data_IF_875403626875
#
_entry.id   IF_875403626875
#
_cell.length_a   1.000
_cell.length_b   1.000
_cell.length_c   1.000
_cell.angle_alpha   90.00
_cell.angle_beta   90.00
_cell.angle_gamma   90.00
#
_symmetry.space_group_name_H-M   'P 1'
#
loop_
_entity.id
_entity.type
_entity.pdbx_description
1 polymer ?
#
# COMPACT_ATOMS: atom_id res chain seq x y z
N UNK A 1 -19.77 -14.79 39.93
CA UNK A 1 -20.40 -15.36 41.41
C UNK A 1 -20.82 -14.91 42.21
N UNK A 2 -22.11 -14.99 42.75
CA UNK A 2 -22.85 -14.78 43.70
C UNK A 2 -21.85 -15.59 45.20
N UNK A 3 -21.59 -15.20 45.78
CA UNK A 3 -20.71 -15.53 47.04
C UNK A 3 -21.97 -16.95 47.87
N UNK A 4 -20.73 -17.76 47.61
CA UNK A 4 -21.24 -19.25 47.89
C UNK A 4 -21.70 -20.34 46.87
N UNK A 5 -20.93 -19.29 45.38
CA UNK A 5 -21.70 -20.37 44.61
C UNK A 5 -20.66 -21.18 43.84
N UNK A 6 -20.77 -22.65 44.02
CA UNK A 6 -19.63 -23.69 43.15
C UNK A 6 -19.16 -23.47 41.74
N UNK A 7 -18.02 -23.88 41.37
CA UNK A 7 -17.78 -23.75 39.67
C UNK A 7 -18.74 -24.29 38.74
N UNK A 8 -19.13 -25.59 39.68
CA UNK A 8 -20.49 -27.02 38.79
C UNK A 8 -21.45 -26.03 38.45
N UNK A 9 -22.21 -24.64 39.04
CA UNK A 9 -23.57 -24.03 38.92
C UNK A 9 -23.00 -22.90 38.00
N UNK A 10 -21.99 -22.44 38.12
CA UNK A 10 -21.74 -21.08 37.28
C UNK A 10 -22.16 -21.98 35.74
N UNK A 11 -20.81 -23.13 35.69
CA UNK A 11 -21.09 -23.92 34.18
C UNK A 11 -22.33 -24.02 33.42
N UNK A 12 -23.22 -24.75 34.69
CA UNK A 12 -24.20 -24.69 33.82
C UNK A 12 -25.05 -23.80 33.69
N UNK A 13 -25.31 -22.39 33.94
CA UNK A 13 -25.48 -21.39 33.51
C UNK A 13 -25.06 -21.12 31.97
N UNK A 14 -24.24 -21.60 31.55
CA UNK A 14 -23.90 -21.20 30.04
C UNK A 14 -23.29 -19.96 30.30
N UNK A 15 -23.09 -19.08 31.60
CA UNK A 15 -22.37 -17.46 31.51
C UNK A 15 -21.32 -17.20 30.55
N UNK A 16 -21.36 -16.37 29.40
CA UNK A 16 -20.61 -16.17 28.37
C UNK A 16 -20.82 -15.02 28.60
N UNK A 17 -19.45 -14.06 28.58
CA UNK A 17 -19.50 -12.67 28.21
C UNK A 17 -19.48 -12.34 26.89
N UNK A 18 -20.52 -12.02 26.38
CA UNK A 18 -20.27 -11.33 24.48
C UNK A 18 -20.02 -10.16 24.65
N UNK A 19 -19.42 -9.20 25.84
CA UNK A 19 -18.62 -8.13 25.53
C UNK A 19 -18.94 -7.14 26.36
N UNK A 20 -18.76 -6.18 26.70
CA UNK A 20 -19.71 -4.89 27.19
C UNK A 20 -21.30 -4.61 26.88
N UNK A 21 -21.61 -4.79 25.26
CA UNK A 21 -22.68 -4.95 24.76
C UNK A 21 -24.09 -5.94 24.50
N UNK A 22 -23.46 -6.69 25.52
CA UNK A 22 -24.03 -8.18 25.44
C UNK A 22 -25.30 -8.06 26.73
N UNK A 23 -26.42 -8.78 26.14
CA UNK A 23 -27.19 -8.55 27.29
C UNK A 23 -26.96 -9.09 28.75
N UNK A 24 -27.17 -7.76 29.57
CA UNK A 24 -26.11 -7.89 31.17
C UNK A 24 -26.82 -9.01 31.98
N UNK A 25 -27.55 -9.37 31.69
CA UNK A 25 -28.04 -11.18 32.84
C UNK A 25 -26.82 -11.89 32.31
N UNK A 26 -26.40 -11.69 30.90
CA UNK A 26 -25.52 -13.12 31.11
C UNK A 26 -23.83 -12.79 31.15
N UNK A 27 -24.01 -11.47 31.31
CA UNK A 27 -22.12 -10.95 32.22
C UNK A 27 -21.83 -11.82 33.46
N UNK A 28 -20.88 -11.99 33.23
CA UNK A 28 -19.80 -12.66 33.97
C UNK A 28 -19.70 -12.09 35.46
N UNK A 29 -20.03 -10.52 35.54
CA UNK A 29 -20.01 -9.81 36.33
C UNK A 29 -21.03 -8.57 35.93
N UNK A 30 -22.18 -8.25 37.20
CA UNK A 30 -22.34 -7.02 36.94
C UNK A 30 -21.62 -5.53 37.58
N UNK A 31 -20.79 -5.91 37.71
CA UNK A 31 -20.35 -5.29 38.31
C UNK A 31 -18.15 -5.05 37.82
N UNK A 32 -18.58 -5.12 36.60
CA UNK A 32 -17.23 -5.40 35.44
C UNK A 32 -17.08 -3.43 35.69
N UNK A 33 -15.97 -3.23 35.57
CA UNK A 33 -15.61 -1.25 36.00
C UNK A 33 -15.15 -1.53 34.45
N UNK A 34 -15.08 -2.15 33.92
CA UNK A 34 -14.46 -1.94 32.90
C UNK A 34 -15.98 -1.46 31.43
N UNK A 35 -17.30 -2.16 31.80
CA UNK A 35 -18.30 -1.98 31.80
C UNK A 35 -18.70 -0.77 32.06
N UNK A 36 -18.64 0.00 33.44
CA UNK A 36 -19.62 0.79 34.15
C UNK A 36 -18.35 2.01 33.96
N UNK A 37 -17.21 1.90 33.33
CA UNK A 37 -16.63 3.30 33.03
C UNK A 37 -16.86 3.35 32.02
N UNK A 38 -16.65 2.28 30.90
CA UNK A 38 -16.91 2.42 29.50
C UNK A 38 -18.54 3.16 28.90
N UNK A 39 -19.21 2.25 28.88
CA UNK A 39 -20.59 2.37 28.85
C UNK A 39 -21.40 3.34 29.83
N UNK A 40 -21.46 3.03 30.97
CA UNK A 40 -22.50 3.89 32.11
C UNK A 40 -22.13 5.40 32.39
N UNK A 41 -20.85 5.42 32.71
CA UNK A 41 -20.33 6.28 33.31
C UNK A 41 -19.93 7.49 31.84
N UNK A 42 -19.15 7.15 30.89
CA UNK A 42 -18.49 7.54 29.64
C UNK A 42 -19.30 7.59 28.19
N UNK A 43 -20.45 6.82 28.39
CA UNK A 43 -21.52 6.34 27.45
C UNK A 43 -20.88 6.03 25.91
N UNK A 44 -19.96 5.15 26.26
CA UNK A 44 -18.75 4.83 24.59
C UNK A 44 -19.28 3.62 24.43
N UNK A 45 -19.61 3.14 23.23
CA UNK A 45 -19.87 1.93 22.63
C UNK A 45 -18.44 1.04 22.68
N UNK A 46 -17.11 1.58 22.76
CA UNK A 46 -15.76 0.67 22.75
C UNK A 46 -15.21 1.25 24.00
N UNK A 47 -13.77 1.07 24.29
CA UNK A 47 -13.17 1.62 25.44
C UNK A 47 -11.99 2.31 24.49
N UNK A 48 -11.73 1.92 23.03
CA UNK A 48 -10.87 2.26 22.09
C UNK A 48 -11.20 4.10 21.40
N UNK A 49 -12.99 4.23 21.80
CA UNK A 49 -13.34 5.22 21.24
C UNK A 49 -12.79 6.85 22.75
N UNK A 50 -12.41 5.82 23.92
CA UNK A 50 -12.43 6.89 25.00
C UNK A 50 -11.01 7.61 24.58
N UNK A 51 -10.50 9.17 24.72
CA UNK A 51 -9.59 9.50 24.92
C UNK A 51 -8.24 9.58 25.27
N UNK A 52 -8.94 8.79 26.69
CA UNK A 52 -7.68 8.54 27.63
C UNK A 52 -7.05 6.67 27.48
N UNK A 53 -7.35 6.58 26.44
CA UNK A 53 -7.20 5.06 25.86
C UNK A 53 -6.01 5.07 25.35
N UNK A 54 -5.21 3.74 25.82
CA UNK A 54 -5.49 2.74 26.82
C UNK A 54 -4.79 3.62 27.66
N UNK A 55 -5.86 3.21 29.01
CA UNK A 55 -5.62 4.00 30.44
C UNK A 55 -5.03 2.81 31.32
N UNK A 56 -3.83 3.32 32.18
CA UNK A 56 -3.19 2.75 32.80
C UNK A 56 -3.74 1.25 33.53
N UNK A 57 -4.86 1.83 34.28
CA UNK A 57 -5.72 0.90 34.90
C UNK A 57 -6.29 -0.45 33.56
N UNK A 58 -6.61 0.21 32.35
CA UNK A 58 -6.74 -1.15 31.45
C UNK A 58 -5.51 -1.95 30.92
N UNK A 59 -4.36 -1.17 30.77
CA UNK A 59 -3.21 -1.97 31.02
C UNK A 59 -2.88 -2.98 31.91
N UNK A 60 -2.73 -2.75 32.90
CA UNK A 60 -2.66 -3.68 34.25
C UNK A 60 -3.69 -4.59 34.31
N UNK A 61 -5.04 -4.16 33.89
CA UNK A 61 -5.85 -5.48 34.01
C UNK A 61 -5.53 -6.40 32.69
N UNK A 62 -5.14 -6.25 31.59
CA UNK A 62 -4.54 -6.58 30.44
C UNK A 62 -3.75 -8.09 30.56
N UNK A 63 -2.47 -7.38 31.40
CA UNK A 63 -1.33 -8.62 31.94
C UNK A 63 -2.06 -9.27 32.40
N UNK A 64 -3.20 -9.56 32.83
CA UNK A 64 -3.52 -10.09 34.20
C UNK A 64 -3.78 -11.82 33.04
N UNK A 65 -3.54 -12.16 31.67
CA UNK A 65 -4.19 -12.98 31.06
C UNK A 65 -3.96 -12.74 29.43
N UNK A 66 -3.08 -13.80 29.01
CA UNK A 66 -2.97 -13.64 27.42
C UNK A 66 -4.04 -12.93 26.68
N UNK A 67 -4.87 -14.08 26.47
CA UNK A 67 -6.37 -13.09 26.19
C UNK A 67 -7.21 -11.93 26.15
N UNK A 68 -6.48 -11.31 27.52
CA UNK A 68 -6.97 -10.25 27.65
C UNK A 68 -6.12 -8.90 26.82
N UNK A 69 -4.76 -9.70 27.18
CA UNK A 69 -3.40 -9.31 26.45
C UNK A 69 -3.73 -8.85 24.44
N UNK A 70 -4.45 -10.15 24.49
CA UNK A 70 -4.76 -10.06 23.25
C UNK A 70 -6.49 -9.39 22.22
N UNK A 71 -6.89 -8.82 23.48
CA UNK A 71 -8.05 -7.92 23.13
C UNK A 71 -7.64 -6.48 23.35
N UNK A 72 -6.97 -6.18 24.29
CA UNK A 72 -6.00 -5.04 24.63
C UNK A 72 -5.60 -4.34 23.25
N UNK A 73 -4.87 -5.60 22.11
CA UNK A 73 -4.01 -5.31 21.45
C UNK A 73 -4.72 -4.80 19.68
N UNK A 74 -5.98 -5.81 20.07
CA UNK A 74 -7.16 -5.44 19.39
C UNK A 74 -7.65 -3.71 19.32
N UNK A 75 -8.00 -3.68 20.18
CA UNK A 75 -8.72 -2.38 21.03
C UNK A 75 -7.79 -1.10 20.31
N UNK A 76 -6.63 -1.42 20.54
CA UNK A 76 -5.00 -0.88 20.33
C UNK A 76 -4.99 -0.33 18.79
N UNK A 77 -5.06 -0.99 17.54
CA UNK A 77 -5.24 -1.03 16.56
C UNK A 77 -6.49 -0.57 16.24
N UNK A 78 -7.72 -0.78 16.66
CA UNK A 78 -9.15 0.39 16.33
C UNK A 78 -8.89 1.85 16.71
N UNK A 79 -8.28 2.16 18.33
CA UNK A 79 -8.13 3.55 18.64
C UNK A 79 -7.25 3.65 17.65
N UNK A 80 -5.84 3.41 17.06
CA UNK A 80 -4.98 3.99 16.09
C UNK A 80 -5.72 4.41 14.93
N UNK A 81 -6.63 3.43 14.41
CA UNK A 81 -7.80 3.97 13.38
C UNK A 81 -8.14 5.04 13.19
N UNK A 82 -9.00 5.41 15.01
CA UNK A 82 -9.48 6.53 14.90
C UNK A 82 -8.53 8.55 15.00
N UNK A 83 -7.57 7.94 15.70
CA UNK A 83 -6.38 8.80 16.31
C UNK A 83 -5.86 9.17 14.60
N UNK A 84 -5.82 8.21 14.02
CA UNK A 84 -5.25 8.72 12.64
C UNK A 84 -6.14 9.90 11.63
N UNK A 85 -7.26 9.99 11.75
CA UNK A 85 -7.77 10.91 11.64
C UNK A 85 -7.84 12.51 11.46
N UNK A 86 -7.39 12.81 12.46
CA UNK A 86 -7.26 14.75 13.27
C UNK A 86 -6.37 15.07 12.38
N UNK A 87 -5.38 14.96 11.70
CA UNK A 87 -4.03 15.84 10.86
C UNK A 87 -4.88 16.52 9.25
N UNK A 88 -4.94 16.03 8.68
CA UNK A 88 -5.36 15.80 7.28
C UNK A 88 -6.98 16.75 7.13
N UNK A 89 -7.27 17.74 7.09
CA UNK A 89 -8.46 17.94 6.53
C UNK A 89 -8.65 17.72 4.99
N UNK A 90 -9.39 16.31 5.08
CA UNK A 90 -9.86 16.22 3.80
C UNK A 90 -11.12 17.15 3.32
N UNK A 91 -11.25 18.25 2.36
CA UNK A 91 -12.29 18.45 1.87
C UNK A 91 -13.35 17.56 2.23
N UNK A 92 -14.81 18.26 2.28
CA UNK A 92 -16.13 17.18 2.90
C UNK A 92 -16.45 16.72 1.22
N UNK A 93 -16.16 17.94 0.47
CA UNK A 93 -16.28 17.80 -1.06
C UNK A 93 -15.39 17.03 -1.97
N UNK A 94 -13.94 16.68 -1.70
CA UNK A 94 -13.43 15.74 -2.59
C UNK A 94 -13.59 14.10 -1.55
N UNK A 95 -13.96 14.18 -0.62
CA UNK A 95 -14.24 13.04 0.43
C UNK A 95 -15.59 12.37 -0.59
N UNK A 96 -16.83 13.24 -0.47
CA UNK A 96 -17.87 12.50 -1.01
C UNK A 96 -17.86 12.64 -2.87
N UNK A 97 -17.22 12.99 -3.80
CA UNK A 97 -16.47 12.57 -4.87
C UNK A 97 -15.59 11.74 -5.20
N UNK A 98 -14.77 11.24 -4.28
CA UNK A 98 -13.83 10.01 -4.34
C UNK A 98 -14.51 8.87 -3.60
N UNK A 99 -15.57 9.07 -2.67
CA UNK A 99 -16.58 7.48 -2.49
C UNK A 99 -18.13 7.61 -3.63
N UNK A 100 -17.96 8.56 -4.56
CA UNK A 100 -19.31 8.24 -5.12
C UNK A 100 -19.05 6.62 -6.38
N UNK A 101 -20.05 6.17 -6.30
CA UNK A 101 -20.46 4.50 -6.68
C UNK A 101 -19.91 4.83 -8.30
N UNK A 102 -19.83 5.64 -9.14
CA UNK A 102 -19.66 5.34 -10.38
C UNK A 102 -18.46 4.59 -10.73
N UNK A 103 -17.30 4.97 -9.62
CA UNK A 103 -15.97 5.04 -9.68
C UNK A 103 -15.37 3.75 -8.65
N UNK A 104 -15.87 2.80 -8.54
CA UNK A 104 -15.95 1.66 -7.17
C UNK A 104 -14.81 1.15 -7.11
N UNK A 105 -13.62 1.37 -7.58
CA UNK A 105 -12.27 0.74 -7.59
C UNK A 105 -11.58 2.02 -6.96
N UNK A 106 -11.88 3.24 -6.73
CA UNK A 106 -11.41 4.70 -5.53
C UNK A 106 -12.12 4.44 -4.80
N UNK A 107 -13.79 4.34 -4.74
CA UNK A 107 -14.25 4.59 -3.62
C UNK A 107 -13.99 3.26 -2.60
N UNK A 108 -13.42 1.84 -3.32
CA UNK A 108 -13.15 0.92 -2.76
C UNK A 108 -11.97 1.16 -1.74
N UNK A 109 -10.96 1.60 -2.51
CA UNK A 109 -9.99 1.93 -1.96
C UNK A 109 -9.78 3.00 -1.19
N UNK A 110 -10.25 4.23 -1.32
CA UNK A 110 -10.98 5.10 -0.17
C UNK A 110 -11.30 5.06 0.62
N UNK A 111 -12.07 4.01 0.95
CA UNK A 111 -12.53 3.51 2.14
C UNK A 111 -11.58 2.50 2.81
N UNK A 112 -10.98 2.06 2.52
CA UNK A 112 -9.53 0.66 3.21
C UNK A 112 -9.15 1.41 3.36
N UNK A 113 -8.57 2.41 2.62
CA UNK A 113 -6.99 3.21 2.36
C UNK A 113 -6.81 4.20 3.03
N UNK A 114 -7.93 5.04 2.51
CA UNK A 114 -7.90 6.64 3.60
C UNK A 114 -8.67 6.45 4.29
N UNK A 115 -9.62 5.85 4.71
CA UNK A 115 -10.53 5.58 5.83
C UNK A 115 -10.30 5.14 6.86
N UNK A 116 -9.40 4.72 6.67
CA UNK A 116 -8.91 2.86 7.13
C UNK A 116 -10.10 2.02 8.04
N UNK A 117 -11.31 1.57 6.73
CA UNK A 117 -12.43 0.82 7.44
C UNK A 117 -12.60 -0.18 7.18
N UNK A 118 -12.51 -1.47 7.87
CA UNK A 118 -12.04 -2.94 7.47
C UNK A 118 -12.69 -3.48 6.70
N UNK A 119 -12.24 -4.58 6.05
CA UNK A 119 -12.29 -5.21 4.86
C UNK A 119 -13.81 -5.82 5.17
N UNK A 120 -14.61 -5.97 6.43
CA UNK A 120 -15.83 -6.86 6.70
C UNK A 120 -17.10 -5.47 6.78
N UNK A 121 -16.71 -4.10 6.20
CA UNK A 121 -17.14 -3.06 6.68
C UNK A 121 -18.41 -3.20 5.03
N UNK A 122 -19.90 -3.13 5.22
CA UNK A 122 -20.53 -3.49 4.06
C UNK A 122 -20.32 -2.17 2.79
N UNK A 123 -19.86 -0.95 3.03
CA UNK A 123 -19.89 -0.21 2.04
C UNK A 123 -18.62 -0.56 1.06
N UNK A 124 -17.42 -0.87 2.00
CA UNK A 124 -16.14 -1.62 1.52
C UNK A 124 -16.47 -2.89 0.44
N UNK A 125 -17.52 -4.25 1.43
CA UNK A 125 -17.57 -5.57 0.23
C UNK A 125 -18.79 -5.06 -0.79
N UNK A 126 -19.70 -3.86 -0.46
CA UNK A 126 -20.23 -3.77 -1.70
C UNK A 126 -19.85 -3.41 -2.89
N UNK A 127 -19.11 -1.62 -2.51
CA UNK A 127 -17.66 -1.74 -2.93
C UNK A 127 -16.81 -2.17 -4.23
N UNK A 128 -16.13 -3.18 -3.20
CA UNK A 128 -15.34 -4.06 -4.12
C UNK A 128 -15.97 -5.44 -4.78
N UNK A 129 -17.65 -5.19 -4.68
CA UNK A 129 -18.55 -6.45 -5.17
C UNK A 129 -18.60 -5.91 -6.77
N UNK A 130 -18.74 -4.69 -7.17
CA UNK A 130 -19.43 -3.65 -8.13
C UNK A 130 -17.48 -3.88 -8.91
N UNK A 131 -16.54 -3.84 -8.43
CA UNK A 131 -15.14 -4.12 -9.32
C UNK A 131 -15.32 -4.43 -10.44
N UNK A 132 -15.61 -5.99 -10.36
CA UNK A 132 -15.63 -6.88 -11.61
C UNK A 132 -16.22 -6.53 -12.65
N UNK A 133 -17.61 -5.86 -12.70
CA UNK A 133 -18.72 -5.10 -13.48
C UNK A 133 -18.38 -3.91 -14.13
N UNK A 134 -17.36 -2.80 -13.41
CA UNK A 134 -17.20 -1.53 -13.80
C UNK A 134 -17.04 -1.84 -15.01
N UNK A 135 -16.78 -0.24 -15.99
CA UNK A 135 -16.52 -0.15 -17.25
C UNK A 135 -14.95 -0.37 -17.46
N UNK A 136 -13.86 -0.14 -16.84
CA UNK A 136 -12.37 0.00 -16.33
C UNK A 136 -12.12 -1.59 -16.92
N UNK A 137 -12.35 -2.19 -16.48
CA UNK A 137 -12.17 -3.53 -15.97
C UNK A 137 -12.78 -4.73 -16.98
N UNK A 138 -14.01 -4.29 -17.19
CA UNK A 138 -14.58 -4.89 -18.65
C UNK A 138 -13.72 -4.67 -19.71
N UNK A 139 -12.99 -3.45 -19.67
CA UNK A 139 -12.58 -3.19 -21.34
C UNK A 139 -11.17 -3.70 -20.98
N UNK A 140 -10.76 -4.08 -20.14
CA UNK A 140 -8.84 -4.60 -19.87
C UNK A 140 -9.41 -6.06 -20.17
N UNK A 141 -10.26 -6.90 -20.11
CA UNK A 141 -10.37 -8.60 -20.17
C UNK A 141 -11.02 -8.88 -21.28
N UNK A 142 -11.90 -7.24 -22.03
CA UNK A 142 -12.19 -7.67 -23.57
C UNK A 142 -11.07 -7.82 -23.93
N UNK A 143 -9.39 -7.64 -23.66
CA UNK A 143 -8.38 -7.15 -24.29
C UNK A 143 -7.47 -8.39 -23.78
N UNK A 144 -8.32 -9.63 -23.48
CA UNK A 144 -7.41 -10.51 -22.52
C UNK A 144 -7.34 -11.97 -23.82
N UNK A 145 -6.72 -12.21 -24.36
CA UNK A 145 -6.48 -13.79 -25.07
C UNK A 145 -6.81 -14.72 -24.04
N UNK A 146 -7.72 -15.63 -24.34
CA UNK A 146 -8.29 -16.72 -23.41
C UNK A 146 -6.93 -18.10 -22.56
N UNK A 147 -6.00 -17.37 -23.02
CA UNK A 147 -4.63 -18.40 -22.38
C UNK A 147 -4.09 -17.63 -21.21
N UNK A 148 -4.93 -16.58 -20.83
CA UNK A 148 -4.10 -15.53 -19.50
C UNK A 148 -3.47 -14.38 -19.54
N UNK A 149 -3.45 -13.61 -21.25
CA UNK A 149 -2.40 -12.71 -21.01
C UNK A 149 -3.06 -11.23 -22.11
N UNK A 150 -2.26 -10.44 -21.91
CA UNK A 150 -2.42 -9.50 -22.61
C UNK A 150 -1.33 -8.40 -24.28
N UNK A 151 -1.50 -8.60 -24.97
CA UNK A 151 -1.19 -8.58 -26.44
C UNK A 151 0.41 -9.08 -26.54
N UNK A 152 0.92 -9.69 -27.70
CA UNK A 152 2.19 -10.11 -28.20
C UNK A 152 1.66 -10.05 -29.52
N UNK A 153 3.16 -9.77 -30.50
CA UNK A 153 2.66 -9.36 -31.79
C UNK A 153 3.20 -10.71 -32.52
N UNK A 154 3.51 -12.10 -33.25
CA UNK A 154 4.07 -12.80 -33.96
C UNK A 154 3.94 -14.33 -33.27
N UNK A 155 4.35 -15.15 -34.35
CA UNK A 155 4.18 -16.32 -34.14
C UNK A 155 5.81 -17.55 -33.30
N UNK A 156 5.90 -16.73 -31.96
CA UNK A 156 7.29 -17.01 -31.52
C UNK A 156 6.76 -16.74 -29.91
N UNK A 157 6.35 -17.61 -28.93
CA UNK A 157 6.41 -17.83 -27.69
C UNK A 157 6.21 -16.34 -26.95
N UNK A 158 5.62 -15.07 -27.26
CA UNK A 158 4.48 -14.51 -26.86
C UNK A 158 5.57 -13.82 -25.53
N UNK A 159 6.61 -12.93 -25.76
CA UNK A 159 7.78 -12.15 -24.83
C UNK A 159 7.65 -10.93 -25.01
N UNK A 160 7.15 -9.77 -25.57
CA UNK A 160 6.81 -8.44 -25.73
C UNK A 160 6.27 -7.72 -24.62
N UNK A 161 7.51 -7.17 -23.47
CA UNK A 161 6.81 -6.74 -22.31
C UNK A 161 7.08 -5.16 -22.32
N UNK A 162 7.42 -4.83 -23.32
CA UNK A 162 7.78 -3.36 -23.11
C UNK A 162 6.97 -2.31 -23.09
N UNK A 163 5.37 -2.69 -23.64
CA UNK A 163 4.75 -1.93 -23.67
C UNK A 163 3.32 -1.39 -22.35
N UNK A 164 2.81 -0.46 -22.29
CA UNK A 164 1.60 0.08 -20.90
C UNK A 164 0.82 -1.52 -21.83
N UNK A 165 0.33 -1.92 -22.46
CA UNK A 165 -0.79 -2.67 -23.07
C UNK A 165 -0.12 -4.15 -22.77
N UNK A 166 0.81 -4.67 -22.42
CA UNK A 166 1.44 -6.08 -22.13
C UNK A 166 1.32 -6.59 -20.70
N UNK A 167 1.44 -7.47 -20.41
CA UNK A 167 0.50 -8.49 -19.40
C UNK A 167 0.52 -8.06 -18.11
N UNK A 168 1.93 -7.76 -17.76
CA UNK A 168 2.20 -7.14 -16.32
C UNK A 168 1.96 -5.74 -16.19
N UNK A 169 2.13 -4.89 -16.95
CA UNK A 169 1.62 -3.78 -16.99
C UNK A 169 -0.23 -3.86 -16.79
N UNK A 170 -0.97 -4.56 -17.46
CA UNK A 170 -2.19 -4.67 -17.37
C UNK A 170 -2.68 -5.17 -16.09
N UNK A 171 -2.00 -6.43 -15.64
CA UNK A 171 -2.12 -6.70 -14.31
C UNK A 171 -1.84 -5.96 -13.01
N UNK A 172 -0.59 -4.69 -13.09
CA UNK A 172 -0.55 -3.89 -12.46
C UNK A 172 -1.41 -3.07 -12.67
N UNK A 173 -2.07 -2.45 -13.44
CA UNK A 173 -3.72 -1.93 -13.21
C UNK A 173 -4.79 -2.57 -12.78
N UNK A 174 -5.28 -3.95 -13.06
CA UNK A 174 -5.89 -4.93 -12.29
C UNK A 174 -5.48 -4.98 -11.10
N UNK A 175 -4.76 -4.57 -10.50
CA UNK A 175 -4.41 -4.47 -8.98
C UNK A 175 -4.58 -3.10 -8.10
N UNK A 176 -4.14 -2.23 -8.88
CA UNK A 176 -4.91 -0.60 -8.60
C UNK A 176 -6.23 -0.88 -9.12
N UNK A 177 -6.92 -1.29 -9.84
CA UNK A 177 -8.13 -0.92 -9.86
C UNK A 177 -8.85 -2.16 -8.31
N UNK A 178 -8.43 -2.73 -7.90
CA UNK A 178 -8.96 -3.79 -6.50
C UNK A 178 -9.73 -4.55 -7.16
N UNK A 179 -8.78 -5.69 -8.42
CA UNK A 179 -8.96 -6.52 -8.71
C UNK A 179 -7.92 -8.04 -7.75
N UNK A 180 -8.29 -8.94 -7.84
CA UNK A 180 -7.57 -10.23 -6.73
C UNK A 180 -7.49 -11.72 -7.40
N UNK A 181 -7.09 -12.29 -6.78
CA UNK A 181 -6.70 -13.98 -7.16
C UNK A 181 -8.19 -14.91 -6.78
N UNK A 182 -9.19 -13.63 -6.12
CA UNK A 182 -10.67 -14.72 -6.44
C UNK A 182 -11.36 -14.54 -7.68
N UNK A 183 -10.86 -13.71 -8.60
CA UNK A 183 -11.22 -13.68 -10.13
C UNK A 183 -10.54 -14.76 -10.98
N UNK A 184 -11.01 -15.61 -11.35
CA UNK A 184 -10.73 -17.07 -11.90
C UNK A 184 -9.45 -16.30 -13.34
N UNK A 185 -9.80 -15.11 -14.09
CA UNK A 185 -8.99 -14.69 -15.08
C UNK A 185 -7.90 -13.67 -14.43
N UNK A 186 -7.61 -13.61 -13.50
CA UNK A 186 -6.70 -12.77 -12.91
C UNK A 186 -5.78 -14.20 -12.25
N UNK A 187 -6.03 -15.14 -11.67
CA UNK A 187 -5.41 -16.33 -11.34
C UNK A 187 -4.59 -17.75 -12.88
N UNK A 188 -5.54 -17.08 -13.74
CA UNK A 188 -5.23 -17.49 -15.06
C UNK A 188 -4.03 -16.91 -15.29
N UNK A 189 -4.33 -15.48 -15.55
CA UNK A 189 -2.96 -14.80 -15.66
C UNK A 189 -1.81 -14.70 -15.17
N UNK A 190 -2.07 -14.41 -13.69
CA UNK A 190 -0.47 -14.79 -12.85
C UNK A 190 -0.31 -15.93 -13.00
N UNK A 191 -1.03 -16.86 -13.16
CA UNK A 191 -0.12 -18.77 -12.66
C UNK A 191 0.52 -18.44 -14.27
N UNK A 192 0.09 -18.31 -15.57
CA UNK A 192 0.65 -18.47 -16.90
C UNK A 192 1.96 -17.61 -16.50
N UNK A 193 1.87 -16.18 -16.37
CA UNK A 193 2.85 -15.26 -16.09
C UNK A 193 4.26 -16.27 -14.87
N UNK A 194 3.91 -16.50 -14.04
CA UNK A 194 4.98 -17.41 -12.99
C UNK A 194 5.42 -18.40 -13.61
N UNK A 195 4.67 -18.56 -14.33
CA UNK A 195 5.34 -20.20 -15.11
C UNK A 195 5.86 -20.28 -16.13
N UNK A 196 6.24 -19.36 -16.63
CA UNK A 196 6.90 -18.79 -18.06
C UNK A 196 8.76 -19.41 -18.10
N UNK A 197 9.36 -20.01 -18.87
CA UNK A 197 10.72 -20.50 -18.93
C UNK A 197 11.10 -18.81 -18.48
N UNK A 198 12.23 -18.64 -18.25
CA UNK A 198 13.31 -17.89 -18.52
C UNK A 198 13.38 -18.02 -20.29
N UNK A 199 13.94 -16.77 -20.35
CA UNK A 199 14.07 -16.38 -21.81
C UNK A 199 15.56 -16.81 -22.15
N UNK A 200 15.82 -17.43 -23.35
CA UNK A 200 17.00 -18.35 -23.74
C UNK A 200 17.91 -16.92 -23.80
N UNK A 201 19.39 -17.32 -24.15
CA UNK A 201 20.39 -16.42 -23.72
C UNK A 201 20.69 -15.21 -24.87
N UNK A 202 20.06 -15.52 -26.01
CA UNK A 202 19.92 -14.83 -27.50
C UNK A 202 19.43 -13.79 -27.51
N UNK A 203 18.25 -13.16 -26.40
CA UNK A 203 17.29 -12.35 -26.23
C UNK A 203 18.02 -11.09 -25.24
N UNK A 204 17.69 -9.54 -25.12
CA UNK A 204 18.36 -9.01 -24.48
C UNK A 204 17.59 -9.06 -22.84
N UNK A 205 18.08 -9.74 -21.99
CA UNK A 205 17.55 -9.81 -20.74
C UNK A 205 16.62 -9.17 -19.93
N UNK A 206 17.07 -7.87 -20.14
CA UNK A 206 16.17 -6.95 -19.52
C UNK A 206 14.73 -6.45 -19.92
N UNK A 207 14.63 -7.09 -21.09
CA UNK A 207 13.20 -7.05 -22.31
C UNK A 207 12.36 -7.91 -21.88
N UNK A 208 12.48 -9.07 -20.85
CA UNK A 208 11.56 -10.22 -21.27
C UNK A 208 11.50 -10.72 -19.39
N UNK A 209 10.15 -11.05 -18.99
CA UNK A 209 9.75 -12.14 -18.16
C UNK A 209 9.89 -13.48 -18.56
N UNK A 210 9.41 -14.31 -17.50
CA UNK A 210 9.28 -13.77 -15.98
C UNK A 210 11.09 -13.68 -15.24
N UNK A 211 10.69 -12.33 -14.67
CA UNK A 211 11.85 -12.28 -13.27
C UNK A 211 12.09 -13.61 -12.41
N UNK A 212 13.26 -13.62 -12.22
CA UNK A 212 13.66 -14.97 -11.66
C UNK A 212 15.01 -14.60 -10.38
N UNK A 213 15.03 -15.56 -10.09
CA UNK A 213 16.54 -15.53 -9.08
C UNK A 213 17.50 -14.69 -9.64
N UNK A 214 18.11 -15.37 -11.14
CA UNK A 214 19.10 -14.91 -11.76
C UNK A 214 18.81 -13.71 -13.04
N UNK A 215 17.36 -12.72 -12.92
CA UNK A 215 16.87 -12.26 -13.60
C UNK A 215 16.32 -10.93 -12.94
N UNK A 216 16.61 -9.18 -12.99
CA UNK A 216 16.34 -8.57 -12.18
C UNK A 216 15.90 -7.31 -13.51
N UNK A 217 14.69 -7.07 -14.28
CA UNK A 217 14.47 -7.01 -15.33
C UNK A 217 14.07 -5.53 -14.30
N UNK A 218 13.75 -4.13 -15.52
CA UNK A 218 13.79 -2.45 -14.58
C UNK A 218 12.24 -2.96 -14.31
N UNK A 219 11.37 -3.65 -14.48
CA UNK A 219 10.02 -3.73 -13.84
C UNK A 219 9.94 -4.93 -12.70
N UNK A 220 10.99 -5.53 -12.29
CA UNK A 220 10.92 -6.61 -10.87
C UNK A 220 9.74 -6.38 -9.73
N UNK A 221 10.35 -4.91 -9.31
CA UNK A 221 10.20 -4.34 -8.06
C UNK A 221 8.25 -4.17 -8.53
N UNK A 222 8.12 -3.67 -9.76
CA UNK A 222 6.57 -3.25 -9.89
C UNK A 222 6.12 -4.68 -10.40
N UNK A 223 6.29 -5.53 -10.63
CA UNK A 223 5.58 -6.61 -11.10
C UNK A 223 5.54 -7.50 -10.05
N UNK A 224 6.72 -7.46 -8.62
CA UNK A 224 6.72 -7.74 -7.20
C UNK A 224 5.48 -7.40 -6.52
N UNK A 225 5.50 -5.66 -6.66
CA UNK A 225 4.06 -5.17 -5.79
C UNK A 225 2.71 -5.46 -6.43
N UNK A 226 2.69 -5.65 -7.98
CA UNK A 226 1.42 -5.68 -7.97
C UNK A 226 1.07 -7.21 -7.93
N UNK A 227 1.71 -8.19 -7.63
CA UNK A 227 1.46 -9.31 -7.37
C UNK A 227 0.96 -9.51 -5.94
N UNK A 228 1.87 -8.94 -5.06
CA UNK A 228 1.24 -8.65 -3.32
C UNK A 228 0.13 -8.01 -3.39
N UNK A 229 -0.29 -6.88 -4.13
CA UNK A 229 -1.39 -6.52 -4.04
C UNK A 229 -2.52 -7.30 -4.91
N UNK A 230 -2.34 -8.28 -6.23
CA UNK A 230 -3.73 -9.51 -6.19
C UNK A 230 -3.56 -10.20 -5.13
N UNK A 231 -2.98 -10.44 -3.94
CA UNK A 231 -2.93 -11.58 -3.01
C UNK A 231 -2.10 -12.64 -3.01
N UNK A 232 -0.97 -12.68 -4.15
CA UNK A 232 -0.44 -13.67 -4.10
C UNK A 232 1.18 -13.49 -2.82
N UNK A 233 1.33 -12.73 -1.98
CA UNK A 233 2.34 -12.64 -1.20
C UNK A 233 2.57 -13.66 0.00
N UNK A 234 1.77 -14.81 -0.56
CA UNK A 234 1.96 -16.34 0.30
C UNK A 234 2.37 -17.14 -1.02
N UNK A 235 2.22 -16.78 -1.90
CA UNK A 235 2.76 -17.54 -3.14
C UNK A 235 4.21 -18.14 -3.21
N UNK A 236 5.05 -19.19 -2.70
CA UNK A 236 6.00 -19.80 -2.66
C UNK A 236 7.30 -18.64 -4.04
N UNK A 237 6.34 -18.45 -5.32
CA UNK A 237 7.65 -17.95 -6.14
C UNK A 237 7.40 -16.16 -5.95
N UNK A 238 6.47 -15.88 -5.49
CA UNK A 238 6.42 -14.40 -4.94
C UNK A 238 7.09 -13.95 -3.88
N UNK A 239 7.36 -15.12 -2.71
CA UNK A 239 8.23 -15.19 -1.55
C UNK A 239 10.14 -15.48 -2.09
N UNK A 240 10.11 -16.39 -2.86
CA UNK A 240 11.38 -16.26 -3.62
C UNK A 240 11.90 -15.18 -4.39
N UNK A 241 11.27 -13.92 -4.98
CA UNK A 241 11.11 -13.01 -5.68
C UNK A 241 11.40 -11.75 -4.24
N UNK A 242 10.64 -11.92 -3.29
CA UNK A 242 10.94 -11.17 -2.27
C UNK A 242 12.55 -11.41 -1.92
N UNK A 243 12.93 -12.60 -1.54
CA UNK A 243 14.54 -12.86 -1.03
C UNK A 243 15.40 -12.15 -1.89
N UNK A 244 14.84 -12.20 -2.96
CA UNK A 244 16.36 -12.32 -4.33
C UNK A 244 16.18 -10.29 -4.35
N UNK A 245 14.87 -9.05 -4.18
CA UNK A 245 15.00 -8.16 -3.99
C UNK A 245 15.66 -8.14 -2.54
N UNK A 246 15.58 -8.54 -1.65
CA UNK A 246 16.05 -8.54 -0.15
C UNK A 246 17.44 -8.78 -0.51
N UNK A 247 18.33 -9.82 -1.20
CA UNK A 247 19.29 -9.97 -1.30
C UNK A 247 20.51 -9.15 -1.85
N UNK A 248 19.85 -7.96 -3.04
CA UNK A 248 20.00 -6.95 -3.73
C UNK A 248 21.47 -6.41 -3.03
N UNK A 249 22.00 -5.50 -3.86
CA UNK A 249 23.16 -4.46 -2.69
C UNK A 249 23.80 -3.86 -3.65
N UNK A 250 23.82 -2.53 -3.73
CA UNK A 250 24.45 -1.59 -4.21
C UNK A 250 25.16 -0.35 -3.44
N UNK A 251 26.14 -0.28 -4.24
CA UNK A 251 27.16 0.65 -3.76
C UNK A 251 26.19 2.49 -3.33
N UNK A 252 25.20 2.33 -4.00
CA UNK A 252 24.68 3.72 -3.86
C UNK A 252 23.24 3.62 -3.01
N UNK A 253 22.68 2.37 -2.41
CA UNK A 253 21.56 1.79 -2.08
C UNK A 253 19.98 1.61 -3.52
N UNK A 254 20.55 2.59 -4.24
CA UNK A 254 18.92 2.39 -5.15
C UNK A 254 18.95 0.51 -6.16
N UNK A 255 18.05 1.31 -6.53
CA UNK A 255 17.86 -0.33 -7.62
C UNK A 255 18.61 -0.14 -9.23
N UNK A 256 18.89 -0.92 -9.63
CA UNK A 256 19.49 -1.38 -11.13
C UNK A 256 19.16 -2.57 -11.74
N UNK A 257 18.49 -2.91 -12.88
CA UNK A 257 18.31 -3.84 -13.44
C UNK A 257 19.71 -4.77 -14.22
N UNK A 258 19.41 -5.65 -14.74
CA UNK A 258 20.16 -6.71 -15.29
C UNK A 258 20.68 -6.51 -16.67
N UNK A 259 21.81 -5.55 -16.87
CA UNK A 259 22.17 -5.34 -18.21
C UNK A 259 23.45 -5.97 -18.49
N UNK A 260 24.06 -6.06 -19.19
CA UNK A 260 25.33 -6.63 -19.37
C UNK A 260 25.96 -5.34 -19.80
N UNK A 261 26.07 -4.41 -20.68
CA UNK A 261 26.43 -3.24 -20.28
C UNK A 261 26.63 -2.33 -19.07
N UNK A 262 25.99 -2.89 -18.45
CA UNK A 262 26.37 -2.22 -16.76
C UNK A 262 27.59 -2.97 -15.90
N UNK A 263 28.20 -1.93 -15.50
CA UNK A 263 29.41 -2.17 -14.41
C UNK A 263 29.11 -2.36 -12.89
N UNK A 264 29.62 -2.79 -12.11
CA UNK A 264 29.05 -2.76 -10.76
C UNK A 264 29.06 -1.17 -10.16
N UNK A 265 29.70 -0.16 -10.88
CA UNK A 265 29.76 1.33 -10.84
C UNK A 265 28.61 1.91 -11.72
N UNK A 266 27.81 1.13 -12.28
CA UNK A 266 26.59 1.78 -12.78
C UNK A 266 25.80 2.41 -11.58
N UNK A 267 25.71 3.70 -11.67
CA UNK A 267 24.78 4.13 -10.62
C UNK A 267 23.35 3.43 -10.92
N UNK A 268 22.31 3.60 -9.98
CA UNK A 268 20.81 3.06 -9.66
C UNK A 268 19.86 3.90 -10.46
N UNK A 269 18.81 3.18 -11.33
CA UNK A 269 18.04 4.23 -12.08
C UNK A 269 17.03 3.99 -10.93
N UNK A 270 16.97 5.37 -10.89
CA UNK A 270 16.07 6.52 -10.58
C UNK A 270 14.25 5.59 -10.51
N UNK A 271 13.96 5.29 -11.96
CA UNK A 271 12.91 4.57 -12.39
C UNK A 271 12.40 3.56 -11.38
N UNK A 272 13.42 2.15 -11.75
CA UNK A 272 13.72 1.32 -10.78
C UNK A 272 13.56 1.17 -9.55
N UNK A 273 14.71 2.08 -8.83
CA UNK A 273 13.82 2.68 -6.91
C UNK A 273 13.09 2.87 -7.24
N UNK A 274 12.23 3.47 -7.62
CA UNK A 274 10.64 4.00 -7.26
C UNK A 274 10.14 2.82 -6.96
N UNK A 275 10.29 1.67 -8.19
CA UNK A 275 9.17 0.33 -7.79
C UNK A 275 9.71 -0.20 -6.76
N UNK A 276 11.17 -0.27 -6.60
CA UNK A 276 11.78 -1.41 -5.57
C UNK A 276 11.25 -0.43 -4.00
N UNK A 277 11.32 1.20 -4.11
CA UNK A 277 10.27 1.86 -3.03
C UNK A 277 8.74 1.48 -2.41
N UNK A 278 8.21 1.69 -3.62
CA UNK A 278 6.44 1.67 -3.77
C UNK A 278 6.29 -0.16 -3.24
N UNK A 279 7.44 -1.03 -3.77
CA UNK A 279 6.98 -2.79 -3.50
C UNK A 279 7.18 -2.46 -1.78
N UNK A 280 8.52 -2.17 -1.35
CA UNK A 280 8.65 -2.34 0.34
C UNK A 280 7.57 -1.21 0.63
N UNK A 281 6.66 -0.26 0.33
CA UNK A 281 5.94 0.47 1.32
C UNK A 281 4.42 -0.95 1.06
N UNK A 282 4.62 -1.70 -0.03
CA UNK A 282 3.13 -2.99 0.33
C UNK A 282 3.68 -3.64 1.17
N UNK A 283 4.70 -4.29 1.36
CA UNK A 283 5.20 -4.86 2.39
C UNK A 283 5.93 -4.75 3.96
N UNK A 284 4.94 -4.39 4.46
CA UNK A 284 5.39 -3.84 6.06
C UNK A 284 5.96 -4.27 6.95
N UNK A 285 6.43 -5.82 6.82
CA UNK A 285 7.10 -6.54 7.14
C UNK A 285 8.43 -6.73 7.24
N UNK A 286 8.81 -6.00 6.02
CA UNK A 286 10.05 -5.96 5.60
C UNK A 286 10.97 -4.19 6.14
N UNK A 287 10.01 -3.64 6.26
CA UNK A 287 10.46 -2.13 7.04
C UNK A 287 11.66 -2.19 7.66
N UNK A 288 12.03 -2.88 8.69
CA UNK A 288 12.92 -2.95 9.58
C UNK A 288 14.17 -3.48 8.64
N UNK A 289 14.33 -4.15 7.11
CA UNK A 289 15.14 -4.70 6.59
C UNK A 289 16.34 -3.64 5.91
N UNK A 290 17.71 -4.21 6.70
CA UNK A 290 18.88 -3.18 5.45
C UNK A 290 18.47 -2.92 4.26
N UNK A 291 17.87 -3.88 3.15
CA UNK A 291 17.77 -3.47 1.91
C UNK A 291 16.57 -2.38 1.51
N UNK A 292 15.46 -2.31 2.52
CA UNK A 292 14.53 -1.58 2.64
C UNK A 292 15.12 -0.20 2.91
N UNK A 293 15.97 0.18 4.09
CA UNK A 293 16.51 1.35 4.68
C UNK A 293 17.64 2.24 3.73
N UNK A 294 18.26 0.47 2.58
CA UNK A 294 19.05 1.52 1.88
C UNK A 294 18.03 2.33 0.29
N UNK A 295 17.00 1.90 0.32
CA UNK A 295 16.78 2.00 -0.82
C UNK A 295 15.70 3.49 -0.45
N UNK A 296 15.11 3.35 0.80
CA UNK A 296 14.78 4.75 1.69
C UNK A 296 15.75 6.17 1.23
N UNK A 297 17.16 5.66 2.29
CA UNK A 297 18.12 6.62 2.02
C UNK A 297 18.47 7.05 0.66
N UNK A 298 18.26 6.46 -0.30
CA UNK A 298 18.33 6.37 -1.28
C UNK A 298 17.61 7.78 -2.12
N UNK A 299 16.81 7.45 -1.76
CA UNK A 299 15.36 8.77 -1.73
C UNK A 299 15.84 9.83 -0.72
N UNK A 300 15.91 9.81 -0.07
CA UNK A 300 16.01 11.34 1.28
C UNK A 300 17.54 11.74 0.80
N UNK A 301 18.64 11.20 0.40
CA UNK A 301 20.06 12.16 -0.06
C UNK A 301 19.69 12.73 -1.50
N UNK A 302 18.74 12.20 -2.26
CA UNK A 302 18.31 12.90 -3.23
C UNK A 302 17.36 13.92 -3.32
N UNK A 303 16.20 14.24 -2.00
CA UNK A 303 15.78 14.98 -1.85
C UNK A 303 14.45 14.59 -2.40
N UNK A 304 14.31 13.32 -2.69
CA UNK A 304 12.95 12.67 -3.65
C UNK A 304 13.43 12.92 -4.91
N UNK A 305 13.69 14.14 -5.44
CA UNK A 305 13.79 14.68 -6.89
C UNK A 305 14.86 14.82 -7.77
N UNK A 306 16.09 15.27 -7.16
CA UNK A 306 16.92 15.33 -6.79
C UNK A 306 18.25 14.75 -7.22
N UNK A 307 19.24 15.42 -8.50
CA UNK A 307 20.75 14.82 -7.95
C UNK A 307 21.64 15.10 -6.76
N UNK A 308 22.35 14.32 -6.82
CA UNK A 308 23.34 14.43 -5.64
C UNK A 308 24.32 15.48 -6.14
N UNK A 309 24.73 15.80 -7.39
CA UNK A 309 25.36 16.20 -7.83
C UNK A 309 25.39 16.58 -9.51
N UNK A 310 25.00 17.94 -9.73
CA UNK A 310 25.05 18.90 -9.27
C UNK A 310 23.68 18.69 -8.26
N UNK A 311 23.67 19.61 -6.92
CA UNK A 311 22.18 19.61 -6.36
C UNK A 311 21.29 20.40 -7.60
N UNK A 312 20.30 20.44 -6.84
CA UNK A 312 18.66 21.16 -7.16
C UNK A 312 18.54 20.89 -8.37
N UNK A 313 19.19 20.10 -9.05
CA UNK A 313 18.51 19.64 -10.63
C UNK A 313 17.69 18.33 -10.44
N UNK A 314 16.79 18.31 -10.59
CA UNK A 314 15.63 17.11 -10.98
C UNK A 314 16.67 15.88 -11.74
N UNK A 315 16.13 14.71 -11.33
CA UNK A 315 17.00 13.72 -11.65
C UNK A 315 16.28 13.52 -13.03
N UNK A 316 14.77 13.54 -13.57
CA UNK A 316 14.11 13.52 -14.49
C UNK A 316 12.91 14.61 -14.55
N UNK A 317 12.46 15.10 -15.13
CA UNK A 317 11.30 16.12 -15.13
C UNK A 317 9.85 15.35 -15.36
N UNK A 318 9.89 14.12 -15.45
CA UNK A 318 8.97 13.35 -14.52
C UNK A 318 8.50 12.87 -13.40
N UNK A 319 9.51 13.25 -12.41
CA UNK A 319 9.57 13.09 -11.12
C UNK A 319 8.60 14.19 -10.22
N UNK A 320 8.36 15.65 -11.13
CA UNK A 320 7.35 16.26 -10.64
C UNK A 320 6.06 16.04 -10.99
N UNK A 321 5.73 15.17 -12.61
CA UNK A 321 4.15 14.97 -12.52
C UNK A 321 3.53 13.95 -11.82
N UNK A 322 2.06 14.47 -11.92
CA UNK A 322 0.78 13.36 -11.41
C UNK A 322 0.19 12.36 -12.31
N UNK A 323 0.61 11.03 -12.46
CA UNK A 323 0.27 10.29 -13.44
C UNK A 323 -0.36 9.51 -12.60
N UNK A 324 -1.26 8.70 -13.77
CA UNK A 324 -2.05 7.28 -13.41
C UNK A 324 -2.32 6.41 -14.50
N UNK A 325 -2.34 4.87 -14.77
CA UNK A 325 -2.18 4.74 -13.94
C UNK A 325 -0.30 4.70 -13.89
N UNK A 326 0.03 4.12 -12.68
CA UNK A 326 1.65 3.76 -12.05
C UNK A 326 2.28 2.70 -13.63
N UNK A 327 2.98 3.39 -14.24
CA UNK A 327 4.11 2.47 -15.31
C UNK A 327 5.36 2.47 -15.24
N UNK A 328 6.39 2.15 -15.92
CA UNK A 328 7.26 2.59 -16.15
C UNK A 328 8.39 3.52 -15.89
N UNK A 329 7.65 4.84 -15.63
CA UNK A 329 7.68 6.54 -15.52
C UNK A 329 8.02 6.56 -13.99
N UNK A 330 8.82 7.49 -14.17
CA UNK A 330 8.83 8.31 -12.79
C UNK A 330 7.53 8.79 -12.31
N UNK A 331 7.29 9.55 -11.02
CA UNK A 331 5.86 10.09 -10.57
C UNK A 331 6.09 10.38 -9.46
N UNK A 332 5.54 11.44 -8.80
CA UNK A 332 5.58 12.56 -7.61
C UNK A 332 4.23 11.83 -6.91
N UNK A 333 3.92 11.18 -7.17
CA UNK A 333 3.01 10.55 -5.95
C UNK A 333 3.53 9.04 -5.43
N UNK A 334 4.46 8.25 -6.67
CA UNK A 334 4.57 7.04 -5.52
C UNK A 334 5.61 7.65 -4.70
N UNK A 335 6.88 8.26 -4.92
CA UNK A 335 7.78 8.38 -3.46
C UNK A 335 7.36 8.88 -2.87
N UNK A 336 6.41 10.00 -2.75
CA UNK A 336 5.73 10.41 -1.37
C UNK A 336 4.83 9.53 -0.93
N UNK A 337 4.26 8.87 -1.37
CA UNK A 337 3.23 7.82 -0.56
C UNK A 337 3.73 6.84 -0.04
N UNK A 338 5.03 5.68 -1.02
CA UNK A 338 5.64 5.27 -0.12
C UNK A 338 6.44 5.74 0.67
N UNK A 339 7.58 6.81 0.54
CA UNK A 339 8.16 7.15 1.94
C UNK A 339 7.03 7.26 3.61
N UNK A 340 5.96 7.90 2.75
CA UNK A 340 4.98 8.56 3.90
C UNK A 340 4.54 7.36 4.78
N UNK A 341 3.99 6.37 4.03
CA UNK A 341 3.84 4.97 4.65
C UNK A 341 4.47 4.69 5.36
N UNK A 342 5.71 4.66 4.87
CA UNK A 342 6.55 4.36 5.59
C UNK A 342 7.28 5.00 7.08
N UNK A 343 6.30 6.27 7.33
CA UNK A 343 7.15 7.11 8.83
C UNK A 343 7.97 8.51 8.03
N UNK A 344 8.58 8.38 6.98
CA UNK A 344 9.04 9.19 6.63
C UNK A 344 8.38 11.00 6.17
N UNK A 345 7.38 10.95 6.09
CA UNK A 345 6.63 11.59 5.45
C UNK A 345 6.74 12.88 5.96
N UNK A 346 7.11 13.40 7.05
CA UNK A 346 7.49 14.19 8.09
C UNK A 346 9.00 15.17 7.89
N UNK A 347 9.63 13.38 7.16
CA UNK A 347 11.30 14.10 7.16
C UNK A 347 11.58 15.01 5.96
N UNK A 348 12.47 16.03 6.75
CA UNK A 348 13.00 17.07 6.10
C UNK A 348 13.27 16.89 3.96
N UNK A 349 13.84 15.94 3.82
CA UNK A 349 14.46 15.97 2.41
C UNK A 349 13.02 15.73 1.61
N UNK A 350 11.71 15.49 1.96
CA UNK A 350 10.37 15.40 1.61
C UNK A 350 9.82 17.05 1.44
N UNK A 351 10.49 18.14 2.23
CA UNK A 351 9.93 19.42 1.54
C UNK A 351 9.20 19.65 0.32
N UNK A 352 10.53 19.92 -0.45
CA UNK A 352 9.88 20.34 -2.37
C UNK A 352 9.14 19.37 -2.66
N UNK A 353 9.32 17.87 -2.23
CA UNK A 353 7.89 17.26 -2.82
C UNK A 353 6.74 17.68 -2.57
N UNK A 354 6.87 17.90 -0.99
CA UNK A 354 5.31 18.28 -0.39
C UNK A 354 4.98 19.84 -1.12
N UNK A 355 5.98 20.31 -1.16
CA UNK A 355 5.39 21.85 -1.97
C UNK A 355 5.11 22.03 -3.36
N UNK A 356 5.91 20.84 -3.95
CA UNK A 356 4.94 20.71 -5.90
C UNK A 356 3.93 20.12 -5.67
N UNK A 357 3.99 19.29 -4.79
CA UNK A 357 2.57 18.68 -4.65
C UNK A 357 1.14 19.55 -4.46
N UNK A 358 1.47 20.52 -3.28
CA UNK A 358 0.34 21.47 -2.82
C UNK A 358 0.44 22.45 -3.66
N UNK A 359 1.58 22.63 -4.59
CA UNK A 359 0.94 23.78 -5.38
C UNK A 359 0.36 23.34 -6.74
N UNK A 360 0.03 21.80 -6.81
CA UNK A 360 -0.92 21.34 -8.27
C UNK A 360 -2.16 21.53 -8.17
N UNK A 361 -2.78 21.37 -5.98
CA UNK A 361 -4.06 21.48 -5.55
C UNK A 361 -4.65 22.56 -6.17
N UNK A 362 -6.27 22.12 -6.68
CA UNK A 362 -7.17 23.21 -6.90
C UNK A 362 -7.66 23.62 -5.97
N UNK A 363 -8.98 24.62 -6.34
CA UNK A 363 -9.62 25.73 -5.22
C UNK A 363 -10.44 24.64 -4.33
N UNK A 364 -10.96 23.48 -5.16
CA UNK A 364 -12.02 22.42 -4.30
C UNK A 364 -11.07 21.45 -3.50
N UNK A 365 -9.67 21.49 -3.72
CA UNK A 365 -9.21 20.28 -3.18
C UNK A 365 -8.25 19.32 -3.75
N UNK A 366 -8.54 19.31 -5.35
CA UNK A 366 -8.58 17.89 -5.92
C UNK A 366 -7.01 18.11 -6.28
N UNK A 367 -6.52 16.83 -7.42
CA UNK A 367 -5.59 16.89 -8.15
C UNK A 367 -5.44 16.86 -9.15
N UNK A 368 -4.90 17.50 -10.64
CA UNK A 368 -4.95 16.84 -11.94
C UNK A 368 -4.10 15.29 -12.31
N UNK A 369 -4.91 15.03 -13.10
CA UNK A 369 -4.02 14.40 -14.13
C UNK A 369 -3.22 15.19 -15.29
N UNK A 370 -1.83 15.25 -14.67
CA UNK A 370 -0.84 15.87 -15.53
C UNK A 370 -0.02 15.14 -16.69
N UNK A 371 -0.58 13.74 -17.13
CA UNK A 371 -0.01 12.98 -17.96
C UNK A 371 -0.36 11.36 -17.39
N UNK A 372 -0.70 10.51 -18.61
CA UNK A 372 -0.95 9.62 -19.18
C UNK A 372 -0.30 8.79 -20.57
N UNK A 373 0.08 7.57 -20.12
CA UNK A 373 1.09 7.04 -21.30
C UNK A 373 -0.51 6.73 -22.81
N UNK A 374 -0.07 7.06 -23.62
CA UNK A 374 -1.04 6.84 -24.88
C UNK A 374 -1.63 5.62 -25.25
N UNK A 375 -0.46 4.55 -25.12
CA UNK A 375 -0.71 2.86 -25.24
C UNK A 375 -1.59 2.14 -23.87
N UNK A 376 -1.74 2.64 -22.91
CA UNK A 376 -2.52 1.78 -22.13
C UNK A 376 -3.74 1.61 -22.52
N UNK A 377 -4.46 0.61 -22.27
CA UNK A 377 -5.72 0.13 -22.74
C UNK A 377 -7.08 0.86 -22.25
N UNK A 378 -6.97 1.78 -21.15
CA UNK A 378 -8.21 2.33 -20.32
C UNK A 378 -7.42 3.49 -19.88
N UNK A 379 -8.00 4.43 -20.72
CA UNK A 379 -7.80 6.14 -19.82
C UNK A 379 -8.30 6.24 -18.70
N UNK A 380 -7.62 6.61 -17.24
CA UNK A 380 -7.66 7.13 -16.43
C UNK A 380 -8.63 8.31 -16.18
N UNK A 381 -8.56 8.80 -16.71
CA UNK A 381 -9.62 10.37 -16.53
C UNK A 381 -8.78 11.47 -18.21
N UNK A 382 -9.09 11.90 -18.41
CA UNK A 382 -8.47 13.42 -19.34
C UNK A 382 -7.54 14.17 -18.82
N UNK A 383 -6.06 14.67 -19.76
CA UNK A 383 -5.10 15.10 -18.76
C UNK A 383 -5.21 16.32 -18.61
N UNK A 384 -4.90 17.11 -17.69
CA UNK A 384 -5.42 18.63 -17.53
C UNK A 384 -6.61 18.92 -16.34
N UNK A 385 -7.44 17.96 -16.53
CA UNK A 385 -8.45 17.99 -15.16
C UNK A 385 -8.18 16.98 -14.20
N UNK A 386 -9.19 17.46 -13.22
CA UNK A 386 -9.38 16.74 -11.74
C UNK A 386 -9.41 15.33 -11.38
N UNK A 387 -8.50 14.41 -11.35
CA UNK A 387 -8.16 13.51 -11.38
C UNK A 387 -8.79 12.63 -9.82
N UNK A 388 -9.76 11.61 -10.13
CA UNK A 388 -10.16 10.71 -8.83
C UNK A 388 -8.76 9.86 -8.19
N UNK A 389 -7.98 9.47 -9.13
CA UNK A 389 -6.64 8.76 -8.71
C UNK A 389 -5.58 9.45 -8.08
N UNK A 390 -5.28 10.58 -9.15
CA UNK A 390 -4.01 11.48 -8.05
C UNK A 390 -4.38 11.87 -7.07
N UNK A 391 -5.93 12.51 -6.50
CA UNK A 391 -6.43 12.59 -5.25
C UNK A 391 -6.29 11.74 -4.55
N UNK A 392 -7.00 10.82 -4.90
CA UNK A 392 -6.76 9.60 -3.42
C UNK A 392 -5.33 9.26 -3.35
N UNK A 393 -4.43 9.24 -4.15
CA UNK A 393 -2.85 8.99 -3.67
C UNK A 393 -1.95 10.35 -2.78
N UNK A 394 -2.67 11.50 -3.76
CA UNK A 394 -2.27 12.53 -2.50
C UNK A 394 -2.51 12.52 -1.29
N UNK A 395 -4.23 12.42 -1.29
CA UNK A 395 -4.29 12.45 0.12
C UNK A 395 -4.27 11.18 1.09
N UNK A 396 -4.45 9.61 0.83
CA UNK A 396 -3.45 8.61 1.20
C UNK A 396 -1.77 9.08 1.57
N UNK A 397 -0.74 9.86 0.99
CA UNK A 397 0.34 10.11 1.34
C UNK A 397 0.43 11.28 2.23
N UNK A 398 -0.17 12.28 2.30
CA UNK A 398 -1.09 12.76 3.08
C UNK A 398 -1.50 12.46 4.28
N UNK A 399 -2.19 11.77 4.80
CA UNK A 399 -2.81 11.24 5.80
C UNK A 399 -1.71 10.07 6.22
N UNK A 400 -0.73 9.75 5.73
CA UNK A 400 -0.32 8.55 6.23
C UNK A 400 1.39 9.89 6.49
N UNK A 401 1.67 10.82 6.55
CA UNK A 401 2.61 11.58 6.57
C UNK A 401 2.24 12.27 7.97
N UNK A 402 1.07 12.72 8.14
CA UNK A 402 0.81 13.25 9.45
C UNK A 402 0.35 12.23 10.60
N UNK A 403 0.21 10.78 10.28
CA UNK A 403 -0.26 9.91 11.17
C UNK A 403 1.01 9.44 11.97
N UNK A 404 2.51 9.71 12.25
CA UNK A 404 3.76 9.62 12.57
C UNK A 404 3.61 8.97 14.18
N UNK A 405 3.71 7.87 14.47
CA UNK A 405 4.03 7.47 15.28
C UNK A 405 5.81 7.79 15.70
N UNK A 406 5.67 8.66 17.08
CA UNK A 406 7.26 9.27 16.52
C UNK A 406 8.41 7.98 17.43
N UNK A 407 8.16 6.67 17.65
CA UNK A 407 8.71 6.02 18.12
C UNK A 407 9.85 5.43 17.10
N UNK A 408 9.64 5.66 15.79
CA UNK A 408 10.00 5.10 14.70
C UNK A 408 11.20 5.62 13.86
N UNK A 409 11.64 7.24 14.12
CA UNK A 409 12.42 7.99 13.86
C UNK A 409 13.92 7.37 14.69
N UNK A 410 14.22 6.51 15.54
CA UNK A 410 15.27 6.56 16.39
C UNK A 410 16.39 5.74 15.42
N UNK A 411 16.11 5.55 14.29
CA UNK A 411 16.97 4.43 13.90
C UNK A 411 18.03 5.25 12.71
N UNK A 412 17.62 6.44 12.36
CA UNK A 412 18.56 7.39 11.58
C UNK A 412 20.29 7.69 12.20
N UNK A 413 21.32 6.54 11.67
CA UNK A 413 22.57 6.94 12.12
C UNK A 413 22.65 8.52 11.61
N UNK A 414 23.11 9.00 12.55
CA UNK A 414 24.09 10.63 12.81
C UNK A 414 25.27 10.31 11.71
N UNK A 415 25.46 11.41 10.65
CA UNK A 415 25.76 11.11 9.80
C UNK A 415 27.39 11.87 10.60
N UNK A 416 28.16 10.97 11.25
CA UNK A 416 29.68 11.26 11.89
C UNK A 416 30.07 11.41 10.45
N UNK A 417 30.28 13.19 10.13
CA UNK A 417 30.97 13.77 8.86
C UNK A 417 32.52 13.26 9.56
N UNK A 418 33.77 12.72 9.01
CA UNK A 418 35.15 12.91 9.37
C UNK A 418 35.76 12.40 8.29
N UNK A 419 36.69 13.24 7.79
CA UNK A 419 37.99 13.29 6.54
C UNK A 419 37.95 13.37 5.44
#
# INVERSE_FOLDING_TARGET
MKEGEGVAEAVARNMVCQGCHGDRAKHWSADCWILQCCVDQRGLGHCHECAEFPCVRLVGWSEQNASYGRALERLRQLHGGQARRLDVMIPDTVLAWLLEESEPSVRYRALRELLDRLQNDPEVLAAKAQIPASEPVRKLFAKMHPDGYWLYQGKGAGVDYRWPNSTHLTLGYLAELGMDRSDERIARAVDRYLTLPPVAQDRPRWEHPPDYRNHQSCLYAYNLRSFVMLGYRDDPRIEERVQVLLSDTRWDGGYLCDRDSFSPRTKSCIRGSTKALSCFAALPELWGTRRCQQVVEYFLRRRVLYRMSPPDQLIRDELVRLQFPFLFWGNLLEPLHALSRMGYGKHPALADAWERLASKRDAEGRYPLEEQHSAVWVKSGKVGEPNKWTTLYAYMALKDAASVDTSRQAGAPTIAGEG
#
